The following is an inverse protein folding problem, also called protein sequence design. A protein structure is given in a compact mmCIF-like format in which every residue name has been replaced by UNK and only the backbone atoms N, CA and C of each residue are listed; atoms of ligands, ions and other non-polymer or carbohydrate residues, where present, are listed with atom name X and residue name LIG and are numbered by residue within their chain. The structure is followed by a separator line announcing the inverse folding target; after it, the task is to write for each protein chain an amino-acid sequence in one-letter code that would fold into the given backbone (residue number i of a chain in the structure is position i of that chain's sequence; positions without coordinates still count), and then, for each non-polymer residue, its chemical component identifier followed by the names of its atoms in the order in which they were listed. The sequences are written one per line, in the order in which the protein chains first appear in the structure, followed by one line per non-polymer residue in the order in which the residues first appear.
data_IF_541351925335
#
_entry.id   IF_541351925335
#
_cell.length_a   1.000
_cell.length_b   1.000
_cell.length_c   1.000
_cell.angle_alpha   90.00
_cell.angle_beta   90.00
_cell.angle_gamma   90.00
#
_symmetry.space_group_name_H-M   'P 1'
#
loop_
_entity.id
_entity.type
_entity.pdbx_description
1 polymer ?
#
# COMPACT_ATOMS: atom_id res chain seq x y z
N UNK A 1 -51.46 16.81 -1.46
CA UNK A 1 -50.59 15.11 -1.67
C UNK A 1 -50.15 14.63 -0.47
N UNK A 2 -50.50 13.81 0.38
CA UNK A 2 -49.72 13.50 1.55
C UNK A 2 -48.29 13.11 1.18
N UNK A 3 -47.39 13.46 2.06
CA UNK A 3 -45.80 13.21 2.34
C UNK A 3 -46.03 11.72 1.86
N UNK A 4 -45.07 11.32 0.89
CA UNK A 4 -44.54 9.78 1.40
C UNK A 4 -43.53 9.60 3.10
N UNK A 5 -44.10 8.06 3.08
CA UNK A 5 -43.41 7.96 4.40
C UNK A 5 -41.74 7.98 4.15
N UNK A 6 -41.12 8.67 4.73
CA UNK A 6 -40.02 8.17 5.15
C UNK A 6 -39.27 6.63 4.82
N UNK A 7 -38.70 6.42 3.80
CA UNK A 7 -38.12 4.98 4.08
C UNK A 7 -37.56 4.99 5.53
N UNK A 8 -37.77 3.79 6.06
CA UNK A 8 -36.92 3.13 7.48
C UNK A 8 -35.67 3.66 7.12
N UNK A 9 -34.57 3.58 8.10
CA UNK A 9 -33.35 4.12 8.29
C UNK A 9 -32.34 2.70 8.32
N UNK A 10 -31.62 1.82 7.40
CA UNK A 10 -31.27 0.60 7.63
C UNK A 10 -30.80 0.49 8.68
N UNK A 11 -30.91 -0.95 8.99
CA UNK A 11 -30.53 -1.00 10.30
C UNK A 11 -28.78 -0.82 10.25
N UNK A 12 -28.08 -0.04 11.23
CA UNK A 12 -27.35 -0.40 11.68
C UNK A 12 -25.75 -2.01 11.45
N UNK A 13 -25.35 -2.06 10.90
CA UNK A 13 -24.68 -3.05 10.68
C UNK A 13 -23.44 -2.21 11.46
N UNK A 14 -23.01 -3.75 12.41
CA UNK A 14 -21.73 -3.07 12.97
C UNK A 14 -20.44 -2.92 12.12
N UNK A 15 -19.83 -2.04 12.32
CA UNK A 15 -18.41 -2.14 11.71
C UNK A 15 -17.56 -3.19 11.94
N UNK A 16 -17.33 -3.64 10.47
CA UNK A 16 -16.39 -4.82 10.76
C UNK A 16 -15.18 -4.55 11.81
N UNK A 17 -15.71 -5.42 12.81
CA UNK A 17 -14.49 -5.49 13.51
C UNK A 17 -13.31 -6.25 13.49
N UNK A 18 -12.63 -5.57 14.43
CA UNK A 18 -11.05 -6.49 14.17
C UNK A 18 -10.86 -7.63 13.62
N UNK A 19 -11.83 -8.48 14.86
CA UNK A 19 -11.71 -10.11 14.72
C UNK A 19 -12.52 -10.14 12.88
N UNK A 20 -13.13 -9.56 12.84
CA UNK A 20 -13.79 -9.71 11.32
C UNK A 20 -12.85 -9.79 10.09
N UNK A 21 -11.71 -8.74 10.52
CA UNK A 21 -10.60 -8.44 9.59
C UNK A 21 -10.20 -9.56 9.92
N UNK A 22 -9.39 -9.92 10.61
CA UNK A 22 -8.27 -11.06 11.04
C UNK A 22 -9.38 -12.62 10.21
N UNK A 23 -10.63 -12.80 10.26
CA UNK A 23 -11.46 -13.43 9.77
C UNK A 23 -11.22 -13.30 8.09
N UNK A 24 -11.27 -12.18 7.60
CA UNK A 24 -10.92 -11.91 5.79
C UNK A 24 -9.90 -12.47 5.66
N UNK A 25 -8.56 -12.17 6.38
CA UNK A 25 -7.18 -12.99 6.28
C UNK A 25 -7.56 -14.33 5.98
N UNK A 26 -7.94 -14.94 6.30
CA UNK A 26 -8.38 -16.75 6.24
C UNK A 26 -8.46 -17.07 4.94
N UNK A 27 -9.00 -16.03 3.75
CA UNK A 27 -9.09 -16.24 2.40
C UNK A 27 -8.07 -15.89 1.89
N UNK A 28 -6.69 -15.49 2.37
CA UNK A 28 -5.56 -15.04 1.44
C UNK A 28 -4.66 -16.30 1.54
N UNK A 29 -4.07 -17.48 2.17
CA UNK A 29 -3.51 -18.55 2.10
C UNK A 29 -4.14 -19.18 0.71
N UNK A 30 -5.37 -19.39 0.58
CA UNK A 30 -6.22 -20.30 -0.50
C UNK A 30 -5.86 -19.71 -2.18
N UNK A 31 -6.14 -18.23 -2.18
CA UNK A 31 -5.51 -17.21 -2.86
C UNK A 31 -3.84 -17.53 -3.52
N UNK A 32 -3.24 -17.47 -2.30
CA UNK A 32 -1.99 -17.78 -2.47
C UNK A 32 -1.54 -18.76 -3.04
N UNK A 33 -2.26 -19.83 -2.74
CA UNK A 33 -2.43 -21.47 -3.34
C UNK A 33 -2.65 -21.41 -4.53
N UNK A 34 -3.21 -20.70 -5.12
CA UNK A 34 -3.82 -20.57 -6.56
C UNK A 34 -2.82 -19.65 -7.27
N UNK A 35 -2.26 -18.54 -7.13
CA UNK A 35 -1.26 -18.11 -7.67
C UNK A 35 -0.13 -19.13 -7.69
N UNK A 36 0.13 -19.77 -6.81
CA UNK A 36 1.13 -21.31 -6.98
C UNK A 36 1.00 -21.99 -7.79
N UNK A 37 -0.53 -22.50 -8.04
CA UNK A 37 -0.64 -23.25 -8.69
C UNK A 37 -0.56 -22.91 -10.21
N UNK A 38 -0.64 -21.21 -10.18
CA UNK A 38 -0.32 -20.77 -11.90
C UNK A 38 1.14 -20.96 -12.49
N UNK A 39 1.54 -20.26 -12.02
CA UNK A 39 3.23 -20.73 -12.24
C UNK A 39 3.93 -20.33 -10.64
N UNK A 40 4.23 -22.07 -10.11
CA UNK A 40 5.29 -22.23 -9.35
C UNK A 40 7.02 -21.32 -9.59
N UNK A 41 7.36 -21.50 -10.94
CA UNK A 41 8.66 -20.64 -10.78
C UNK A 41 8.52 -19.57 -10.84
N UNK A 42 7.97 -18.98 -11.08
CA UNK A 42 7.49 -17.42 -11.31
C UNK A 42 7.20 -16.79 -10.09
N UNK A 43 6.82 -17.13 -8.83
CA UNK A 43 6.34 -17.20 -8.00
C UNK A 43 7.64 -17.33 -6.91
N UNK A 44 8.11 -18.33 -7.02
CA UNK A 44 9.82 -18.59 -6.26
C UNK A 44 10.95 -17.44 -6.60
N UNK A 45 10.43 -17.39 -7.70
CA UNK A 45 11.25 -15.99 -8.87
C UNK A 45 11.22 -14.68 -7.81
N UNK A 46 10.02 -14.14 -7.97
CA UNK A 46 9.56 -12.77 -7.47
C UNK A 46 9.53 -12.88 -6.20
N UNK A 47 9.18 -14.01 -5.23
CA UNK A 47 9.44 -14.12 -3.57
C UNK A 47 11.02 -13.61 -2.93
N UNK A 48 11.81 -14.54 -3.62
CA UNK A 48 13.23 -14.57 -3.75
C UNK A 48 13.96 -12.91 -4.27
N UNK A 49 13.55 -12.60 -5.74
CA UNK A 49 13.95 -11.25 -5.28
C UNK A 49 13.45 -10.09 -4.61
N UNK A 50 12.30 -10.37 -4.01
CA UNK A 50 12.07 -9.62 -3.24
C UNK A 50 12.51 -9.67 -1.99
N UNK A 51 12.87 -10.93 -1.39
CA UNK A 51 13.73 -11.37 -0.41
C UNK A 51 15.15 -10.83 -0.41
N UNK A 52 15.20 -10.54 -1.50
CA UNK A 52 17.13 -9.54 -1.53
C UNK A 52 16.80 -8.53 -1.69
N UNK A 53 15.54 -7.53 -2.31
CA UNK A 53 15.14 -6.38 -2.47
C UNK A 53 15.19 -6.06 -0.87
N UNK A 54 14.65 -7.05 0.02
CA UNK A 54 14.08 -6.47 1.06
C UNK A 54 15.29 -5.72 1.95
N UNK A 55 16.33 -6.49 1.84
CA UNK A 55 17.31 -5.75 2.69
C UNK A 55 18.33 -4.56 2.20
N UNK A 56 18.45 -4.68 0.76
CA UNK A 56 18.96 -3.18 0.63
C UNK A 56 19.16 -1.48 0.57
N UNK A 57 17.69 -1.38 1.43
CA UNK A 57 17.66 0.07 1.73
C UNK A 57 18.70 -0.03 2.75
N UNK A 58 18.42 -1.04 3.69
CA UNK A 58 19.07 -0.70 5.28
C UNK A 58 21.12 -1.03 4.49
N UNK A 59 20.98 -1.84 3.70
CA UNK A 59 22.23 -1.54 3.07
C UNK A 59 22.93 -0.33 2.70
N UNK A 60 22.27 0.22 1.68
CA UNK A 60 22.39 1.83 1.14
C UNK A 60 22.63 2.89 2.04
N UNK A 61 21.67 2.50 3.07
CA UNK A 61 22.31 3.20 4.17
C UNK A 61 23.06 3.05 5.28
N UNK A 62 23.79 2.08 5.33
CA UNK A 62 24.93 2.03 5.81
C UNK A 62 26.06 2.20 5.30
N UNK A 63 26.32 2.07 4.13
CA UNK A 63 27.08 2.15 2.99
C UNK A 63 27.20 3.78 3.36
N UNK A 64 26.55 4.57 2.93
CA UNK A 64 26.61 5.74 3.08
C UNK A 64 27.00 6.58 4.31
N UNK A 65 26.12 6.04 5.45
CA UNK A 65 26.84 5.69 6.69
C UNK A 65 28.45 5.73 6.37
N UNK A 66 29.55 4.64 6.30
CA UNK A 66 30.59 4.64 6.15
C UNK A 66 31.21 5.32 4.85
N UNK A 67 30.54 6.05 4.22
CA UNK A 67 31.06 7.23 3.30
C UNK A 67 31.17 8.28 3.69
N UNK A 68 30.37 8.96 4.98
CA UNK A 68 30.47 10.43 5.24
C UNK A 68 31.31 10.07 6.96
N UNK A 69 31.00 8.86 7.19
CA UNK A 69 32.32 8.62 8.07
C UNK A 69 34.06 8.97 7.67
N UNK A 70 33.97 8.20 6.25
CA UNK A 70 35.05 8.20 5.56
C UNK A 70 35.64 10.03 5.41
N UNK A 71 34.47 10.31 4.84
CA UNK A 71 34.88 11.99 4.61
C UNK A 71 35.54 12.58 5.53
N UNK A 72 34.56 12.74 6.73
CA UNK A 72 34.97 13.15 7.79
C UNK A 72 36.09 12.76 8.43
N UNK A 73 36.59 11.50 8.35
CA UNK A 73 38.41 11.28 8.75
C UNK A 73 39.06 11.82 7.79
N UNK A 74 38.73 11.93 6.41
CA UNK A 74 39.12 12.53 5.23
C UNK A 74 40.15 14.14 5.38
N UNK A 75 38.94 14.83 6.09
CA UNK A 75 38.76 16.56 6.21
C UNK A 75 39.22 16.20 7.79
N UNK A 76 39.10 15.32 8.44
CA UNK A 76 39.93 16.11 10.03
C UNK A 76 41.78 15.07 9.87
N UNK A 77 42.18 14.85 9.09
CA UNK A 77 43.55 14.65 8.59
C UNK A 77 44.48 16.24 7.83
N UNK A 78 43.42 17.08 8.03
CA UNK A 78 43.97 18.49 6.98
C UNK A 78 44.44 18.27 6.21
N UNK A 79 44.38 16.98 5.36
CA UNK A 79 45.24 17.19 4.12
C UNK A 79 44.78 18.35 3.19
N UNK A 80 45.46 18.67 2.55
CA UNK A 80 44.99 19.73 1.34
C UNK A 80 45.59 19.49 0.43
N UNK A 81 44.51 18.97 -0.46
CA UNK A 81 44.96 18.06 -1.79
C UNK A 81 44.78 19.36 -3.10
N UNK A 82 45.76 19.97 -3.37
CA UNK A 82 46.31 21.03 -4.97
C UNK A 82 45.46 20.69 -5.88
N UNK A 83 45.30 19.21 -6.22
CA UNK A 83 44.16 18.71 -7.53
C UNK A 83 43.68 17.40 -7.22
N UNK A 84 43.14 16.48 -7.86
CA UNK A 84 42.54 15.18 -7.69
C UNK A 84 43.57 14.19 -8.02
N UNK A 85 44.65 14.44 -9.19
CA UNK A 85 45.74 13.67 -9.12
C UNK A 85 46.62 13.51 -8.00
N UNK A 86 46.95 14.30 -7.44
CA UNK A 86 47.47 14.25 -5.78
C UNK A 86 46.62 13.35 -5.16
N UNK A 87 45.30 13.89 -5.42
CA UNK A 87 44.63 13.11 -4.10
C UNK A 87 44.50 11.41 -4.11
N UNK A 88 44.46 11.61 -5.89
CA UNK A 88 44.63 9.69 -5.80
C UNK A 88 45.88 9.02 -6.16
N UNK A 89 46.86 10.06 -6.32
CA UNK A 89 48.58 9.31 -6.17
C UNK A 89 48.71 9.14 -4.17
N UNK A 90 48.34 10.16 -3.46
CA UNK A 90 48.29 9.34 -2.19
C UNK A 90 47.74 8.28 -1.59
N UNK A 91 46.99 7.81 -2.31
CA UNK A 91 46.01 6.38 -2.19
C UNK A 91 44.85 6.76 -1.59
N UNK A 92 44.75 7.56 -0.89
CA UNK A 92 43.73 8.11 0.67
C UNK A 92 42.67 8.54 0.50
N UNK A 93 42.05 8.45 -1.13
CA UNK A 93 40.46 8.31 -1.55
C UNK A 93 40.43 7.07 -1.69
N UNK A 94 41.05 6.02 -2.10
CA UNK A 94 40.79 4.76 -2.56
C UNK A 94 39.56 4.06 -1.56
N UNK A 95 39.31 4.16 -0.59
CA UNK A 95 37.97 3.53 0.66
C UNK A 95 37.17 4.55 0.13
N UNK A 96 36.81 5.77 0.23
CA UNK A 96 36.16 6.37 0.00
C UNK A 96 35.24 5.88 -1.39
N UNK A 97 36.56 5.92 -2.83
CA UNK A 97 35.96 5.65 -3.81
C UNK A 97 35.57 4.47 -3.90
N UNK A 98 36.02 3.29 -3.12
CA UNK A 98 35.44 2.07 -3.54
C UNK A 98 34.32 1.91 -2.72
N UNK A 99 33.91 2.71 -1.52
CA UNK A 99 32.46 2.54 -0.76
C UNK A 99 31.60 3.34 -2.22
N UNK A 100 31.92 4.71 -2.48
CA UNK A 100 30.81 4.78 -3.79
C UNK A 100 30.46 4.04 -4.92
N UNK A 101 31.50 3.07 -5.17
CA UNK A 101 30.97 2.35 -6.28
C UNK A 101 30.29 1.09 -5.73
N UNK A 102 30.48 1.12 -4.55
CA UNK A 102 29.70 -0.38 -4.08
C UNK A 102 28.35 0.37 -3.94
N UNK A 103 28.26 1.82 -2.84
CA UNK A 103 26.71 2.13 -3.46
C UNK A 103 25.88 2.28 -4.52
N UNK A 104 26.96 2.77 -5.99
CA UNK A 104 26.82 2.58 -7.11
C UNK A 104 25.94 1.82 -7.79
N UNK A 105 26.67 0.44 -7.57
CA UNK A 105 26.54 -0.98 -8.05
C UNK A 105 25.35 -1.38 -6.96
N UNK A 106 25.13 -1.36 -5.52
CA UNK A 106 23.92 -1.50 -5.04
C UNK A 106 22.81 -0.50 -5.49
N UNK A 107 22.84 1.05 -5.67
CA UNK A 107 21.53 1.39 -6.65
C UNK A 107 21.01 0.85 -8.19
N UNK A 108 22.04 0.22 -8.94
CA UNK A 108 21.79 -0.31 -10.34
C UNK A 108 21.06 -1.66 -9.89
N UNK A 109 21.44 -2.45 -8.63
CA UNK A 109 20.95 -3.79 -8.44
C UNK A 109 19.66 -3.70 -7.99
N UNK A 110 19.79 -2.79 -6.98
CA UNK A 110 18.22 -2.31 -6.52
C UNK A 110 17.39 -2.28 -8.03
N UNK A 111 17.38 -1.46 -8.32
CA UNK A 111 16.96 -0.87 -9.84
C UNK A 111 16.64 -1.93 -10.36
N UNK A 112 17.55 -2.69 -11.09
CA UNK A 112 17.30 -4.45 -11.87
C UNK A 112 16.35 -5.09 -10.82
N UNK A 113 16.46 -5.38 -9.97
CA UNK A 113 16.08 -6.32 -9.14
C UNK A 113 14.66 -5.76 -8.89
N UNK A 114 14.03 -4.45 -8.98
CA UNK A 114 12.80 -3.91 -8.77
C UNK A 114 12.76 -3.91 -10.23
N UNK A 115 12.97 -4.08 -11.30
CA UNK A 115 12.24 -4.51 -12.62
C UNK A 115 11.98 -5.76 -13.05
N UNK A 116 13.04 -6.75 -12.60
CA UNK A 116 12.74 -7.74 -12.14
C UNK A 116 11.41 -8.77 -11.50
N UNK A 117 11.41 -7.74 -10.34
CA UNK A 117 10.10 -8.02 -9.85
C UNK A 117 8.89 -7.63 -10.27
N UNK A 118 8.91 -6.60 -10.97
CA UNK A 118 7.82 -6.11 -11.95
C UNK A 118 7.21 -6.89 -13.14
N UNK A 119 8.33 -7.24 -13.99
CA UNK A 119 8.26 -8.25 -14.56
C UNK A 119 7.71 -9.79 -14.28
N UNK A 120 8.46 -10.29 -13.51
CA UNK A 120 7.49 -11.45 -12.84
C UNK A 120 6.11 -11.43 -12.54
N UNK A 121 6.04 -10.23 -12.20
CA UNK A 121 4.38 -10.24 -11.29
C UNK A 121 3.29 -9.78 -12.15
N UNK A 122 3.80 -8.55 -13.71
CA UNK A 122 3.51 -8.96 -14.96
C UNK A 122 2.59 -9.91 -15.39
N UNK A 123 3.74 -11.46 -15.46
CA UNK A 123 3.57 -12.28 -15.88
C UNK A 123 2.76 -13.28 -15.25
N UNK A 124 2.87 -13.51 -13.69
CA UNK A 124 2.75 -14.03 -13.18
C UNK A 124 0.64 -13.72 -12.80
N UNK A 125 0.87 -12.52 -12.90
CA UNK A 125 -1.07 -11.81 -13.21
C UNK A 125 -1.40 -12.28 -14.20
N UNK A 126 -0.75 -12.65 -15.54
CA UNK A 126 -1.58 -12.82 -16.73
C UNK A 126 -1.91 -14.52 -16.75
N UNK A 127 -0.49 -14.79 -16.35
CA UNK A 127 -0.90 -16.44 -15.82
C UNK A 127 -2.33 -16.92 -15.09
N UNK A 128 -2.20 -16.22 -13.94
CA UNK A 128 -3.25 -15.97 -12.82
C UNK A 128 -4.49 -15.93 -13.40
N UNK A 129 -4.40 -14.71 -14.29
CA UNK A 129 -5.92 -14.05 -14.86
C UNK A 129 -6.81 -15.46 -15.73
N UNK A 130 -5.96 -15.94 -16.46
CA UNK A 130 -5.48 -16.96 -17.82
C UNK A 130 -6.72 -18.05 -17.50
N UNK A 131 -5.33 -18.32 -16.33
CA UNK A 131 -6.16 -19.90 -15.47
C UNK A 131 -6.98 -19.46 -14.70
N UNK A 132 -7.83 -18.78 -14.43
CA UNK A 132 -9.01 -17.60 -13.27
C UNK A 132 -10.26 -18.33 -14.43
N UNK A 133 -10.28 -17.56 -15.24
CA UNK A 133 -10.88 -17.51 -17.05
C UNK A 133 -10.83 -18.71 -17.53
N UNK A 134 -10.28 -19.49 -17.40
CA UNK A 134 -10.61 -20.63 -17.82
C UNK A 134 -11.53 -21.79 -17.29
N UNK A 135 -11.03 -21.82 -15.73
CA UNK A 135 -11.80 -22.48 -15.01
C UNK A 135 -12.91 -21.84 -14.55
N UNK A 136 -13.42 -20.39 -14.68
CA UNK A 136 -14.68 -20.13 -14.82
C UNK A 136 -15.26 -20.24 -16.20
N UNK A 137 -14.87 -20.42 -17.12
CA UNK A 137 -15.72 -20.86 -18.53
C UNK A 137 -15.93 -22.76 -17.98
N UNK A 138 -14.64 -23.24 -17.96
CA UNK A 138 -14.93 -24.36 -17.32
C UNK A 138 -16.67 -24.85 -16.55
N UNK A 139 -16.26 -24.19 -15.48
CA UNK A 139 -17.53 -24.25 -14.40
C UNK A 139 -18.83 -23.67 -15.57
N UNK A 140 -18.82 -22.67 -16.12
CA UNK A 140 -19.92 -22.11 -16.46
C UNK A 140 -20.43 -23.53 -17.45
N UNK A 141 -19.67 -24.19 -18.48
CA UNK A 141 -19.84 -25.10 -18.90
C UNK A 141 -20.70 -26.44 -18.86
N UNK A 142 -20.46 -26.67 -16.93
CA UNK A 142 -20.95 -27.35 -16.18
C UNK A 142 -22.71 -27.63 -15.82
N UNK A 143 -22.81 -26.02 -16.04
CA UNK A 143 -24.41 -25.34 -15.49
C UNK A 143 -25.05 -25.78 -16.42
N UNK A 144 -26.54 -26.13 -15.81
CA UNK A 144 -27.68 -26.52 -16.74
C UNK A 144 -28.32 -24.77 -17.05
N UNK A 145 -29.26 -25.02 -17.91
CA UNK A 145 -29.79 -23.63 -18.63
C UNK A 145 -30.94 -23.19 -17.53
N UNK A 146 -31.42 -23.72 -16.51
CA UNK A 146 -32.10 -23.37 -15.65
C UNK A 146 -31.18 -22.56 -14.81
N UNK A 147 -29.30 -23.17 -14.48
CA UNK A 147 -29.14 -22.24 -13.36
C UNK A 147 -29.00 -20.82 -13.61
N UNK A 148 -29.02 -20.77 -15.55
CA UNK A 148 -28.55 -19.36 -15.68
C UNK A 148 -29.69 -18.32 -15.65
N UNK A 149 -30.80 -19.05 -15.50
CA UNK A 149 -32.16 -18.34 -15.50
C UNK A 149 -32.13 -17.54 -13.63
N UNK A 150 -31.16 -18.21 -12.74
CA UNK A 150 -31.40 -18.05 -11.33
C UNK A 150 -30.62 -16.83 -11.22
N UNK A 151 -31.43 -15.80 -10.53
CA UNK A 151 -30.86 -14.20 -10.15
C UNK A 151 -29.60 -14.49 -9.22
N UNK A 152 -29.73 -15.12 -8.01
CA UNK A 152 -28.71 -15.78 -7.31
C UNK A 152 -27.41 -16.15 -8.10
N UNK A 153 -28.02 -16.91 -8.63
CA UNK A 153 -26.38 -17.83 -9.31
C UNK A 153 -25.77 -16.64 -10.70
N UNK A 154 -26.60 -15.92 -11.57
CA UNK A 154 -26.14 -14.71 -12.04
C UNK A 154 -25.22 -13.60 -11.80
N UNK A 155 -25.76 -13.32 -10.18
CA UNK A 155 -24.92 -12.53 -9.03
C UNK A 155 -23.66 -13.44 -8.65
N UNK A 156 -23.47 -14.36 -8.51
CA UNK A 156 -22.41 -15.21 -8.13
C UNK A 156 -21.59 -14.89 -9.56
N UNK A 157 -21.90 -15.36 -10.68
CA UNK A 157 -20.82 -15.29 -11.76
C UNK A 157 -20.34 -13.98 -12.52
N UNK A 158 -21.13 -12.76 -11.89
CA UNK A 158 -20.80 -11.55 -12.38
C UNK A 158 -19.99 -11.00 -11.47
N UNK A 159 -19.70 -11.47 -10.53
CA UNK A 159 -18.83 -11.37 -9.27
C UNK A 159 -17.97 -11.90 -9.39
N UNK A 160 -18.09 -13.27 -9.49
CA UNK A 160 -16.57 -13.79 -10.47
C UNK A 160 -15.77 -13.06 -11.18
N UNK A 161 -16.56 -12.56 -12.27
CA UNK A 161 -15.98 -12.47 -13.36
C UNK A 161 -15.30 -10.85 -13.00
N UNK A 162 -16.09 -10.16 -12.18
CA UNK A 162 -15.12 -8.86 -11.75
C UNK A 162 -14.41 -9.04 -10.64
N UNK A 163 -14.09 -10.22 -10.03
CA UNK A 163 -13.09 -10.26 -9.00
C UNK A 163 -11.70 -10.77 -9.81
N UNK A 164 -11.76 -11.61 -10.99
CA UNK A 164 -11.07 -11.86 -11.74
C UNK A 164 -10.06 -10.74 -11.93
N UNK A 165 -10.44 -9.64 -12.65
CA UNK A 165 -9.79 -8.48 -12.93
C UNK A 165 -9.18 -7.69 -11.33
N UNK A 166 -9.80 -7.85 -10.55
CA UNK A 166 -9.33 -7.58 -9.06
C UNK A 166 -8.37 -8.04 -8.70
N UNK A 167 -8.29 -9.06 -8.50
CA UNK A 167 -6.96 -10.21 -7.97
C UNK A 167 -5.98 -10.09 -7.99
N UNK A 168 -5.46 -9.48 -9.14
CA UNK A 168 -4.19 -8.66 -9.67
C UNK A 168 -3.48 -7.92 -8.74
N UNK A 169 -4.19 -6.70 -8.47
CA UNK A 169 -3.81 -6.10 -7.66
C UNK A 169 -3.71 -6.08 -6.62
N UNK A 170 -4.57 -7.34 -5.62
CA UNK A 170 -4.59 -8.27 -4.20
C UNK A 170 -3.23 -8.48 -4.45
N UNK A 171 -2.95 -9.63 -5.49
CA UNK A 171 -1.76 -10.19 -5.18
C UNK A 171 -0.08 -9.80 -5.02
N UNK A 172 -0.10 -8.19 -5.94
CA UNK A 172 0.58 -7.54 -6.00
C UNK A 172 0.97 -6.68 -4.61
N UNK A 173 -0.44 -6.28 -4.16
CA UNK A 173 -0.14 -5.76 -2.74
C UNK A 173 0.28 -7.27 -1.24
N UNK A 174 -0.36 -7.87 -1.30
CA UNK A 174 0.17 -9.07 -0.69
C UNK A 174 1.58 -9.28 -0.68
N UNK A 175 2.46 -9.79 -1.58
CA UNK A 175 3.44 -9.76 -2.21
C UNK A 175 4.41 -8.40 -1.24
N UNK A 176 4.13 -7.04 -1.68
CA UNK A 176 4.30 -5.83 -1.56
C UNK A 176 4.48 -5.78 -0.19
N UNK A 177 3.51 -6.13 0.89
CA UNK A 177 3.44 -5.93 2.42
C UNK A 177 4.30 -7.24 2.91
N UNK A 178 4.62 -8.18 2.42
CA UNK A 178 5.78 -9.34 2.85
C UNK A 178 7.14 -8.82 2.77
N UNK A 179 7.11 -7.90 1.62
CA UNK A 179 8.50 -7.39 1.29
C UNK A 179 9.18 -6.50 2.41
N UNK A 180 7.93 -5.48 2.71
CA UNK A 180 7.90 -4.19 3.56
C UNK A 180 8.23 -4.61 4.78
N UNK A 181 7.42 -5.91 5.41
CA UNK A 181 7.89 -6.79 6.47
C UNK A 181 9.04 -6.79 6.78
N UNK A 182 9.42 -7.75 5.98
CA UNK A 182 10.92 -7.99 5.86
C UNK A 182 11.94 -6.93 6.33
N UNK A 183 11.46 -5.93 5.07
CA UNK A 183 12.56 -4.36 5.30
C UNK A 183 12.05 -3.75 6.72
N UNK A 184 11.33 -3.52 6.96
CA UNK A 184 10.61 -3.29 8.46
C UNK A 184 11.79 -3.79 9.75
N UNK A 185 11.59 -5.27 9.67
CA UNK A 185 12.69 -6.02 10.52
C UNK A 185 13.98 -5.89 10.43
N UNK A 186 14.17 -5.91 9.17
CA UNK A 186 15.61 -5.71 8.97
C UNK A 186 16.40 -3.95 9.49
N UNK A 187 15.21 -2.90 9.84
CA UNK A 187 15.70 -1.43 9.86
C UNK A 187 15.80 -1.33 11.55
N UNK A 188 14.36 -2.14 12.15
CA UNK A 188 14.19 -2.13 13.44
C UNK A 188 15.59 -3.12 14.42
N UNK A 189 15.95 -4.43 13.65
CA UNK A 189 17.38 -4.73 14.03
C UNK A 189 18.64 -3.88 14.02
N UNK A 190 18.54 -2.83 13.05
CA UNK A 190 20.18 -2.20 12.63
C UNK A 190 19.44 -1.06 14.05
N UNK A 191 18.52 -0.39 14.30
CA UNK A 191 18.03 0.46 15.34
C UNK A 191 18.06 -0.12 16.88
N UNK A 192 17.83 -1.78 16.80
CA UNK A 192 18.04 -2.00 18.10
C UNK A 192 19.70 -1.99 18.58
N UNK A 193 20.22 -2.57 17.67
CA UNK A 193 21.81 -2.69 17.87
C UNK A 193 22.03 -1.47 18.34
N UNK A 194 21.87 -0.01 17.71
CA UNK A 194 22.39 1.40 18.26
C UNK A 194 21.50 1.96 19.20
N UNK A 195 20.62 2.14 19.59
CA UNK A 195 20.00 2.82 20.38
C UNK A 195 18.28 1.89 20.29
N UNK A 196 18.08 0.84 21.40
CA UNK A 196 17.08 0.18 21.38
C UNK A 196 15.64 1.17 21.81
N UNK A 197 15.90 2.48 22.78
CA UNK A 197 14.57 2.73 23.13
C UNK A 197 14.22 4.05 21.68
N UNK A 198 15.09 3.72 20.47
CA UNK A 198 13.88 4.72 19.50
C UNK A 198 13.09 3.89 18.81
N UNK A 199 13.45 2.17 19.01
CA UNK A 199 12.13 1.99 18.64
C UNK A 199 10.70 1.91 19.39
N UNK A 200 10.79 1.69 20.86
CA UNK A 200 9.62 2.41 22.05
C UNK A 200 9.28 3.73 21.34
N UNK A 201 9.98 4.72 21.14
CA UNK A 201 9.27 6.32 21.14
C UNK A 201 8.94 6.22 19.56
N UNK A 202 8.66 5.04 18.46
CA UNK A 202 8.66 4.89 17.38
C UNK A 202 7.50 4.62 17.80
N UNK A 203 6.96 3.63 18.54
CA UNK A 203 5.55 2.69 18.56
C UNK A 203 4.89 3.90 19.20
N UNK A 204 5.13 4.17 19.91
CA UNK A 204 4.42 5.60 20.71
C UNK A 204 4.07 6.70 20.10
N UNK A 205 4.73 6.98 19.02
CA UNK A 205 4.34 7.94 18.21
C UNK A 205 3.52 7.39 17.44
N UNK A 206 3.36 6.11 16.52
CA UNK A 206 2.94 5.96 15.46
C UNK A 206 1.07 4.80 15.27
N UNK A 207 1.02 4.79 17.17
CA UNK A 207 -0.22 4.28 17.95
C UNK A 207 -1.01 4.95 17.74
N UNK A 208 -1.29 6.51 17.79
CA UNK A 208 -2.43 7.40 17.44
C UNK A 208 -2.82 7.65 16.03
N UNK A 209 -1.78 7.44 15.16
CA UNK A 209 -2.13 7.38 13.48
C UNK A 209 -2.74 6.45 13.56
N UNK A 210 -2.21 4.82 13.55
CA UNK A 210 -2.83 3.84 13.34
C UNK A 210 -4.13 4.11 13.60
N UNK A 211 -4.47 4.19 15.25
CA UNK A 211 -5.77 4.27 15.60
C UNK A 211 -7.05 5.13 14.54
N UNK A 212 -6.45 6.13 14.47
CA UNK A 212 -6.79 7.07 13.58
C UNK A 212 -7.53 6.92 12.37
N UNK A 213 -6.41 6.82 11.55
CA UNK A 213 -6.49 5.30 10.05
C UNK A 213 -7.32 4.68 10.03
N UNK A 214 -7.14 3.85 11.28
CA UNK A 214 -7.97 1.96 11.18
C UNK A 214 -9.64 2.67 11.33
N UNK A 215 -9.78 3.97 12.79
CA UNK A 215 -11.08 4.93 12.67
C UNK A 215 -11.83 5.27 11.39
N UNK A 216 -10.77 6.23 10.20
CA UNK A 216 -11.33 6.38 9.19
C UNK A 216 -11.97 5.47 8.02
N UNK A 217 -10.80 4.78 8.17
CA UNK A 217 -11.23 3.17 7.02
C UNK A 217 -12.53 2.83 7.16
N UNK A 218 -12.48 2.56 8.69
CA UNK A 218 -14.03 1.91 9.17
C UNK A 218 -15.24 2.32 8.96
N UNK A 219 -15.20 4.32 9.33
CA UNK A 219 -16.17 5.10 8.68
C UNK A 219 -16.50 4.86 7.56
N UNK A 220 -15.43 5.22 6.32
CA UNK A 220 -15.45 5.53 4.81
C UNK A 220 -16.22 3.95 4.46
N UNK A 221 -15.75 2.87 4.96
CA UNK A 221 -16.55 1.30 4.61
C UNK A 221 -18.33 1.19 5.10
N UNK A 222 -18.47 2.11 6.50
CA UNK A 222 -19.59 2.01 6.40
C UNK A 222 -20.51 2.76 5.72
N UNK A 223 -19.76 3.76 5.46
CA UNK A 223 -20.62 4.57 4.76
C UNK A 223 -20.72 4.13 3.30
N UNK A 224 -19.95 3.73 2.41
CA UNK A 224 -20.12 2.94 1.47
C UNK A 224 -21.27 2.18 1.56
N UNK A 225 -20.90 0.85 2.34
CA UNK A 225 -22.02 -0.16 2.61
C UNK A 225 -23.80 0.61 2.93
N UNK A 226 -23.59 2.15 3.82
CA UNK A 226 -25.52 2.17 3.64
C UNK A 226 -25.30 3.26 2.74
N UNK A 227 -24.37 3.43 1.79
CA UNK A 227 -24.94 4.09 0.18
C UNK A 227 -24.96 3.03 -0.59
N UNK A 228 -25.26 1.73 -0.16
CA UNK A 228 -25.34 0.51 -1.26
C UNK A 228 -26.82 0.70 -2.22
N UNK A 229 -27.36 0.71 -1.46
CA UNK A 229 -29.35 1.31 -2.67
C UNK A 229 -29.01 2.07 -3.25
N UNK A 230 -28.71 3.21 -3.17
CA UNK A 230 -28.59 4.49 -3.74
C UNK A 230 -27.27 4.41 -4.98
N UNK A 231 -26.19 3.74 -4.76
CA UNK A 231 -24.85 3.49 -5.56
C UNK A 231 -25.60 2.52 -6.40
N UNK A 232 -26.52 1.81 -6.08
CA UNK A 232 -26.93 0.49 -7.53
C UNK A 232 -27.98 1.36 -8.27
N UNK A 233 -28.73 2.29 -8.07
CA UNK A 233 -29.58 3.69 -8.20
C UNK A 233 -28.81 4.42 -9.45
N UNK A 234 -28.03 4.53 -8.78
CA UNK A 234 -26.83 5.48 -9.26
C UNK A 234 -26.50 4.96 -10.69
N UNK A 235 -25.89 3.60 -10.65
CA UNK A 235 -25.07 2.71 -11.27
C UNK A 235 -26.33 2.49 -12.54
N UNK A 236 -27.54 2.21 -11.95
CA UNK A 236 -28.54 1.61 -13.12
C UNK A 236 -28.76 3.03 -14.04
N UNK A 237 -29.04 4.14 -12.83
CA UNK A 237 -29.66 5.55 -14.14
C UNK A 237 -28.46 5.71 -15.06
N UNK A 238 -27.28 5.61 -15.22
CA UNK A 238 -26.14 5.34 -15.43
C UNK A 238 -25.90 4.53 -16.72
N UNK A 239 -25.79 3.54 -16.38
CA UNK A 239 -26.44 2.39 -17.43
C UNK A 239 -27.34 2.70 -18.47
N UNK A 240 -28.57 2.89 -17.78
CA UNK A 240 -29.69 2.86 -18.41
C UNK A 240 -29.80 4.50 -19.12
N UNK A 241 -29.16 5.48 -18.89
CA UNK A 241 -28.86 6.52 -19.48
C UNK A 241 -27.86 7.22 -20.79
N UNK A 242 -26.78 5.87 -20.68
CA UNK A 242 -25.91 5.74 -21.71
C UNK A 242 -25.44 4.26 -22.41
N UNK A 243 -26.06 3.42 -22.50
CA UNK A 243 -25.86 2.17 -23.12
C UNK A 243 -26.98 2.15 -24.18
N UNK A 244 -26.18 1.38 -24.85
CA UNK A 244 -27.00 0.74 -26.94
C UNK A 244 -28.58 0.34 -25.98
N UNK A 245 -28.13 -0.41 -25.50
CA UNK A 245 -29.53 -1.51 -25.17
C UNK A 245 -30.66 -0.23 -25.04
N UNK A 246 -30.76 0.82 -24.20
CA UNK A 246 -31.53 1.63 -23.97
C UNK A 246 -31.85 2.81 -24.81
N UNK A 247 -30.75 2.60 -25.42
CA UNK A 247 -30.89 3.82 -25.98
C UNK A 247 -32.08 4.53 -27.36
N UNK A 248 -32.88 3.65 -27.35
CA UNK A 248 -34.03 3.41 -28.02
C UNK A 248 -35.08 4.42 -27.64
N UNK A 249 -35.73 3.56 -26.33
CA UNK A 249 -36.71 4.00 -25.42
C UNK A 249 -35.98 5.50 -24.78
N UNK A 250 -34.88 5.66 -24.30
CA UNK A 250 -34.37 6.85 -23.76
C UNK A 250 -34.74 8.21 -24.74
N UNK A 251 -34.78 7.72 -26.04
CA UNK A 251 -34.77 8.86 -27.15
C UNK A 251 -36.74 8.99 -26.93
N UNK A 252 -36.94 7.91 -27.25
CA UNK A 252 -38.53 7.71 -28.09
C UNK A 252 -39.44 8.37 -26.81
N UNK A 253 -38.90 8.01 -25.40
CA UNK A 253 -39.77 8.76 -24.33
C UNK A 253 -39.06 10.18 -24.25
N UNK A 254 -38.06 10.61 -24.45
CA UNK A 254 -37.29 12.06 -23.92
C UNK A 254 -37.26 11.81 -23.01
N UNK A 255 -35.73 10.48 -22.18
CA UNK A 255 -36.05 10.18 -20.75
C UNK A 255 -34.63 10.98 -20.72
N UNK A 256 -33.41 11.27 -21.39
CA UNK A 256 -32.59 11.86 -20.69
C UNK A 256 -32.23 12.89 -19.88
N UNK A 257 -33.53 13.70 -19.97
CA UNK A 257 -33.32 15.24 -19.00
C UNK A 257 -33.97 14.10 -17.48
N UNK A 258 -34.47 13.59 -17.35
CA UNK A 258 -34.91 13.19 -16.07
C UNK A 258 -33.75 12.12 -15.46
N UNK A 259 -33.52 11.28 -16.82
CA UNK A 259 -32.06 10.97 -16.05
C UNK A 259 -31.04 11.12 -15.02
N UNK A 260 -30.47 12.55 -16.17
CA UNK A 260 -29.49 13.07 -15.74
C UNK A 260 -29.80 13.73 -14.30
N UNK A 261 -30.86 14.17 -14.66
CA UNK A 261 -31.89 14.97 -13.04
C UNK A 261 -31.79 14.12 -12.15
N UNK A 262 -31.72 13.26 -12.11
CA UNK A 262 -32.20 11.60 -11.27
C UNK A 262 -30.68 11.55 -10.96
N UNK A 263 -30.01 11.17 -11.96
CA UNK A 263 -28.40 11.15 -11.22
C UNK A 263 -27.80 11.98 -10.66
N UNK A 264 -27.81 13.29 -11.15
CA UNK A 264 -27.34 14.23 -10.39
C UNK A 264 -27.51 14.48 -9.06
N UNK A 265 -28.49 14.48 -8.67
CA UNK A 265 -29.92 14.24 -7.23
C UNK A 265 -28.58 13.37 -6.53
N UNK A 266 -28.52 12.16 -6.91
CA UNK A 266 -27.77 11.01 -6.02
C UNK A 266 -26.52 11.31 -6.53
N UNK A 267 -25.96 11.66 -7.10
CA UNK A 267 -24.37 11.97 -6.93
C UNK A 267 -24.30 12.98 -6.29
N UNK A 268 -24.87 14.12 -5.97
CA UNK A 268 -24.67 14.97 -5.01
C UNK A 268 -25.03 14.86 -3.73
N UNK A 269 -25.98 13.49 -3.17
CA UNK A 269 -25.73 13.54 -2.11
C UNK A 269 -25.12 12.70 -1.72
N UNK A 270 -24.49 11.25 -2.36
CA UNK A 270 -23.22 10.68 -1.77
C UNK A 270 -22.10 11.76 -1.61
N UNK A 271 -21.86 12.95 -2.56
CA UNK A 271 -20.40 13.79 -2.84
C UNK A 271 -20.28 14.63 -1.50
N UNK A 272 -21.82 15.09 -1.09
CA UNK A 272 -21.44 15.60 0.59
C UNK A 272 -21.43 15.06 1.48
N UNK A 273 -22.33 13.57 1.27
CA UNK A 273 -21.39 12.98 2.75
C UNK A 273 -19.67 11.98 2.57
N UNK A 274 -19.75 11.82 1.86
CA UNK A 274 -17.94 11.73 1.43
C UNK A 274 -17.06 12.67 1.45
N UNK A 275 -17.75 14.23 1.18
CA UNK A 275 -16.94 15.49 1.37
C UNK A 275 -16.93 15.43 2.85
N UNK A 276 -17.97 15.38 3.58
CA UNK A 276 -17.59 15.63 4.95
C UNK A 276 -16.84 14.44 5.53
N UNK A 277 -17.01 13.32 5.60
CA UNK A 277 -15.94 12.38 5.82
C UNK A 277 -14.87 12.69 5.03
N UNK A 278 -14.47 13.00 4.49
CA UNK A 278 -12.90 13.25 3.80
C UNK A 278 -12.55 14.87 4.44
N UNK A 279 -13.29 15.35 4.72
CA UNK A 279 -12.73 16.74 5.45
C UNK A 279 -11.93 16.10 7.08
N UNK A 280 -12.90 15.40 7.72
CA UNK A 280 -12.47 15.03 8.81
C UNK A 280 -11.34 13.94 9.04
N UNK A 281 -11.20 13.44 8.11
CA UNK A 281 -10.48 12.40 7.90
C UNK A 281 -8.84 13.50 7.54
N UNK A 282 -9.33 14.04 6.77
CA UNK A 282 -8.25 15.05 6.25
C UNK A 282 -7.68 16.11 7.62
N UNK A 283 -8.32 16.69 8.43
CA UNK A 283 -7.86 17.80 9.65
C UNK A 283 -7.20 16.00 10.74
N UNK A 284 -8.20 15.00 10.62
CA UNK A 284 -7.43 14.51 12.09
C UNK A 284 -6.42 13.58 11.84
N UNK A 285 -6.38 13.28 10.50
CA UNK A 285 -5.17 12.73 10.54
C UNK A 285 -4.34 13.50 9.78
N UNK A 286 -4.15 14.92 9.52
CA UNK A 286 -3.08 15.56 10.03
C UNK A 286 -2.36 15.86 10.98
N UNK A 287 -3.14 15.62 11.84
CA UNK A 287 -3.02 15.76 13.32
C UNK A 287 -2.19 15.06 13.86
N UNK A 288 -2.77 13.84 13.68
CA UNK A 288 -2.24 12.43 13.90
C UNK A 288 -0.55 12.37 13.50
N UNK A 289 -0.51 12.81 11.92
CA UNK A 289 0.84 12.77 11.16
C UNK A 289 1.95 13.77 12.22
N UNK A 290 1.16 15.02 12.12
CA UNK A 290 2.29 15.54 13.43
C UNK A 290 2.48 15.41 14.30
N UNK A 291 1.67 14.27 15.46
CA UNK A 291 1.99 13.88 16.28
C UNK A 291 3.33 12.73 15.88
N UNK A 292 3.19 12.16 15.23
CA UNK A 292 4.41 11.01 14.48
C UNK A 292 5.27 11.78 14.03
N UNK A 293 5.56 12.97 13.21
CA UNK A 293 6.86 13.61 12.66
C UNK A 293 7.45 14.47 14.15
N UNK A 294 6.31 15.13 15.48
CA UNK A 294 7.22 15.40 16.28
C UNK A 294 7.97 14.24 16.64
N UNK A 295 7.45 12.96 17.21
CA UNK A 295 7.99 11.54 17.42
C UNK A 295 9.76 11.80 16.55
N UNK A 296 9.59 11.77 15.09
CA UNK A 296 10.86 11.83 14.50
C UNK A 296 11.40 13.22 15.14
N UNK A 297 11.31 14.26 14.98
CA UNK A 297 12.09 15.40 15.53
C UNK A 297 12.68 14.91 17.10
N UNK A 298 12.03 14.51 17.91
CA UNK A 298 12.56 14.02 19.42
C UNK A 298 13.84 13.05 19.20
N UNK A 299 13.61 12.14 18.24
CA UNK A 299 14.24 10.91 18.13
C UNK A 299 16.10 11.97 17.24
N UNK A 300 15.58 12.50 16.31
CA UNK A 300 16.89 12.97 15.55
C UNK A 300 17.17 14.21 16.51
N UNK A 301 16.87 15.22 17.33
CA UNK A 301 17.12 15.92 18.30
C UNK A 301 17.88 14.89 19.25
N UNK A 302 17.72 13.93 19.75
CA UNK A 302 18.63 13.10 20.72
C UNK A 302 19.75 12.59 19.98
N UNK A 303 19.41 12.09 19.00
CA UNK A 303 20.46 11.25 18.06
C UNK A 303 21.61 12.06 17.99
N UNK A 304 20.86 13.72 17.43
CA UNK A 304 21.81 15.00 17.44
C UNK A 304 22.79 15.52 18.17
N UNK A 305 22.05 15.17 19.53
CA UNK A 305 22.66 15.87 20.66
C UNK A 305 23.96 14.71 21.50
N UNK A 306 23.57 13.60 21.28
CA UNK A 306 24.26 12.06 21.15
C UNK A 306 26.17 12.20 20.63
N UNK A 307 25.38 12.26 18.89
CA UNK A 307 26.68 12.86 18.17
C UNK A 307 27.60 14.11 18.47
N UNK A 308 26.83 15.16 19.15
CA UNK A 308 27.59 16.07 19.53
C UNK A 308 28.53 15.76 21.16
N UNK A 309 28.21 15.12 21.82
CA UNK A 309 28.85 14.49 22.72
C UNK A 309 29.84 13.43 22.08
N UNK A 310 30.49 12.89 20.95
CA UNK A 310 31.21 12.01 20.75
C UNK A 310 30.45 10.61 20.90
N UNK A 311 29.10 10.11 21.27
CA UNK A 311 29.05 9.11 21.56
C UNK A 311 28.55 8.17 20.02
N UNK A 312 28.34 9.25 18.86
CA UNK A 312 28.21 8.55 17.46
C UNK A 312 28.50 9.10 16.87
N UNK A 313 29.00 8.83 15.48
CA UNK A 313 30.37 9.36 14.62
C UNK A 313 28.91 10.24 13.56
N UNK A 314 29.39 11.15 13.02
CA UNK A 314 28.24 11.88 11.95
C UNK A 314 27.58 10.91 10.70
N UNK A 315 27.85 9.63 10.60
CA UNK A 315 27.83 8.79 9.40
C UNK A 315 26.53 8.05 10.11
N UNK A 316 26.74 8.24 11.73
CA UNK A 316 25.63 7.01 12.67
C UNK A 316 24.50 8.60 12.91
N UNK A 317 24.87 9.25 12.53
CA UNK A 317 23.19 10.57 12.80
C UNK A 317 22.76 10.49 11.80
N UNK A 318 23.33 10.01 10.61
CA UNK A 318 22.35 10.01 9.29
C UNK A 318 22.03 8.46 8.69
N UNK A 319 22.87 7.57 9.78
CA UNK A 319 21.79 6.34 9.15
C UNK A 319 20.86 6.17 10.30
N UNK A 320 21.34 6.20 11.44
CA UNK A 320 19.89 6.46 12.73
C UNK A 320 18.71 7.37 12.12
N UNK A 321 19.10 8.76 11.65
CA UNK A 321 17.93 9.19 11.19
C UNK A 321 17.14 8.89 9.98
N UNK A 322 18.16 8.72 9.44
CA UNK A 322 17.20 7.75 7.72
C UNK A 322 16.80 6.27 8.41
N UNK A 323 17.38 5.33 8.79
CA UNK A 323 16.88 4.31 9.49
C UNK A 323 15.34 4.59 10.00
N UNK A 324 15.42 5.73 11.31
CA UNK A 324 14.13 5.88 12.05
C UNK A 324 12.73 6.18 10.65
N UNK A 325 13.47 7.14 9.89
CA UNK A 325 12.48 8.11 8.59
C UNK A 325 12.01 6.45 7.94
N UNK A 326 12.77 5.61 7.73
CA UNK A 326 12.13 5.36 6.92
C UNK A 326 10.82 3.83 7.26
N UNK A 327 11.96 3.32 8.46
CA UNK A 327 11.10 2.48 9.64
C UNK A 327 9.88 2.85 9.32
N UNK A 328 9.35 4.27 10.14
CA UNK A 328 7.94 4.74 10.11
C UNK A 328 7.30 4.80 9.22
N UNK A 329 8.14 5.29 8.26
CA UNK A 329 7.15 5.27 6.94
C UNK A 329 6.72 3.65 6.23
N UNK A 330 7.34 2.81 6.18
CA UNK A 330 7.04 1.21 6.13
C UNK A 330 6.05 0.65 7.09
N UNK A 331 6.38 1.32 8.50
CA UNK A 331 5.25 0.80 9.43
C UNK A 331 3.81 1.60 9.40
N UNK A 332 3.80 2.98 8.56
CA UNK A 332 2.32 3.54 8.43
C UNK A 332 2.19 3.26 6.75
N UNK A 333 3.10 2.29 5.82
CA UNK A 333 2.27 1.89 4.52
C UNK A 333 1.73 0.19 5.50
N UNK A 334 2.43 -0.63 6.03
CA UNK A 334 1.98 -1.82 6.05
C UNK A 334 0.69 -1.84 6.84
N UNK A 335 0.32 -0.67 7.97
CA UNK A 335 -0.33 -0.62 8.61
C UNK A 335 -2.11 -0.16 7.71
N UNK A 336 -2.02 0.64 6.23
CA UNK A 336 -2.39 1.02 5.23
C UNK A 336 -2.69 -0.17 4.75
N UNK A 337 -2.01 -0.71 4.03
CA UNK A 337 -1.97 -2.07 3.34
C UNK A 337 -2.68 -3.26 3.79
N UNK A 338 -2.65 -3.71 5.16
CA UNK A 338 -3.50 -4.20 6.34
C UNK A 338 -4.86 -4.38 5.87
N UNK A 339 -5.00 -2.79 6.27
CA UNK A 339 -6.54 -2.34 5.80
C UNK A 339 -6.89 -2.27 4.68
N UNK A 340 -6.29 -2.43 3.60
CA UNK A 340 -6.54 -2.16 2.43
C UNK A 340 -7.12 -3.76 1.90
N UNK A 341 -6.17 -4.72 1.95
CA UNK A 341 -6.01 -6.32 1.75
C UNK A 341 -7.14 -7.16 2.53
N UNK A 342 -7.23 -6.25 4.06
CA UNK A 342 -8.91 -7.29 4.63
C UNK A 342 -9.87 -6.91 3.92
N UNK A 343 -10.04 -5.41 3.67
CA UNK A 343 -11.12 -4.93 2.65
C UNK A 343 -10.99 -5.28 1.11
N UNK A 344 -10.39 -5.74 0.72
CA UNK A 344 -10.56 -6.73 -0.29
C UNK A 344 -10.81 -8.02 -0.55
N UNK A 345 -10.53 -8.87 0.67
CA UNK A 345 -10.44 -10.66 0.89
C UNK A 345 -12.08 -10.66 1.58
N UNK A 346 -12.46 -9.39 2.38
CA UNK A 346 -14.13 -9.57 2.43
C UNK A 346 -14.80 -9.47 1.07
#
# INVERSE_FOLDING_TARGET
MPAAPRPAAPGRQPNPTLRERFQAMRNVPPFLRQIWAASPALSIASLGLRLVRAFLPILMLYIGKLIIDEAVRLVGLGVEFDSLEDAWRTGLLQPLLWLLVLEFGLAIASDLIGRLVSYAETLLSELFTNATSIRLMEHAATLDLEDFEDPELQDKLDRARRQTMGRTNLMAQIFGQLQDAITVISFAIGLLVYAPWLILLLAVALIPAFIGESHFNALGYSLNFQWTPERRQLEYVRQTGASVESAKEVKIFNLHRFLVERYRTLADGFFRANRALARRRAFWGTLLAALGTLGYYVAYAYIAWRTVRGDFSIGDLTFLAGSFRRLRQLLEGLLVGFSQVASQAL
#
